data_IF_769338052584
#
_entry.id   IF_769338052584
#
_cell.length_a   1.000
_cell.length_b   1.000
_cell.length_c   1.000
_cell.angle_alpha   90.00
_cell.angle_beta   90.00
_cell.angle_gamma   90.00
#
_symmetry.space_group_name_H-M   'P 1'
#
loop_
_entity.id
_entity.type
_entity.pdbx_description
1 polymer ?
#
# COMPACT_ATOMS: atom_id res chain seq x y z
N UNK A 1 -8.09 23.75 -8.04
CA UNK A 1 -7.01 24.17 -6.97
C UNK A 1 -6.45 22.75 -6.88
N UNK A 2 -4.94 22.45 -7.19
CA UNK A 2 -4.42 20.61 -7.41
C UNK A 2 -3.53 21.07 -6.03
N UNK A 3 -4.46 19.85 -5.52
CA UNK A 3 -3.72 19.65 -4.32
C UNK A 3 -2.37 19.06 -4.25
N UNK A 4 -1.38 20.38 -4.21
CA UNK A 4 0.24 19.74 -3.77
C UNK A 4 0.43 18.91 -3.10
N UNK A 5 -0.44 18.36 -1.95
CA UNK A 5 -0.16 17.40 -0.91
C UNK A 5 -0.36 16.02 -1.74
N UNK A 6 -0.87 15.86 -3.07
CA UNK A 6 -0.64 14.68 -3.42
C UNK A 6 0.64 13.39 -3.61
N UNK A 7 1.32 14.56 -4.28
CA UNK A 7 2.95 14.19 -4.53
C UNK A 7 4.00 13.77 -3.23
N UNK A 8 3.35 14.57 -2.00
CA UNK A 8 4.01 13.84 -0.80
C UNK A 8 4.57 12.32 -0.21
N UNK A 9 3.99 11.68 -1.04
CA UNK A 9 3.90 10.30 -0.54
C UNK A 9 4.90 9.21 -2.07
N UNK A 10 5.21 10.33 -3.24
CA UNK A 10 5.94 9.80 -4.10
C UNK A 10 7.55 9.24 -3.62
N UNK A 11 8.40 8.34 -3.74
CA UNK A 11 9.59 8.20 -3.17
C UNK A 11 10.15 8.67 -4.72
N UNK A 12 11.51 9.54 -4.04
CA UNK A 12 12.03 10.04 -5.60
C UNK A 12 12.96 8.66 -5.43
N UNK A 13 14.21 8.74 -7.13
CA UNK A 13 14.59 8.03 -7.57
C UNK A 13 15.88 7.71 -6.61
N UNK A 14 16.18 8.36 -5.62
CA UNK A 14 17.56 8.61 -4.90
C UNK A 14 17.13 7.75 -3.57
N UNK A 15 15.92 7.25 -3.58
CA UNK A 15 15.33 6.09 -2.26
C UNK A 15 16.14 5.09 -2.95
N UNK A 16 16.47 4.75 -3.61
CA UNK A 16 17.31 3.35 -4.29
C UNK A 16 18.79 3.58 -4.96
N UNK A 17 20.00 2.99 -3.81
CA UNK A 17 20.85 3.16 -4.49
C UNK A 17 21.38 2.50 -5.24
N UNK A 18 22.65 2.65 -5.60
CA UNK A 18 23.24 1.73 -7.31
C UNK A 18 22.67 1.09 -7.86
N UNK A 19 21.43 1.63 -8.65
CA UNK A 19 20.46 1.36 -9.46
C UNK A 19 21.59 1.23 -10.65
N UNK A 20 21.21 0.37 -11.41
CA UNK A 20 21.76 0.25 -12.77
C UNK A 20 21.43 1.21 -13.88
N UNK A 21 21.89 1.50 -15.06
CA UNK A 21 21.43 2.51 -15.78
C UNK A 21 19.53 2.61 -16.19
N UNK A 22 19.73 1.29 -16.87
CA UNK A 22 18.51 0.91 -17.30
C UNK A 22 17.33 0.72 -16.50
N UNK A 23 17.52 0.20 -14.87
CA UNK A 23 16.63 0.59 -13.87
C UNK A 23 16.13 1.82 -13.51
N UNK A 24 17.16 2.84 -13.80
CA UNK A 24 17.18 4.07 -13.27
C UNK A 24 15.83 4.92 -13.81
N UNK A 25 16.67 4.56 -15.78
CA UNK A 25 15.32 5.29 -16.62
C UNK A 25 14.07 4.26 -16.51
N UNK A 26 13.94 3.11 -16.51
CA UNK A 26 12.53 2.68 -16.58
C UNK A 26 11.90 2.95 -14.72
N UNK A 27 12.63 3.27 -13.95
CA UNK A 27 11.66 4.05 -13.06
C UNK A 27 11.47 5.21 -12.92
N UNK A 28 12.38 5.92 -13.11
CA UNK A 28 12.18 7.27 -13.73
C UNK A 28 10.50 7.98 -14.65
N UNK A 29 10.75 6.66 -15.13
CA UNK A 29 9.54 6.83 -16.24
C UNK A 29 7.96 5.79 -15.47
N UNK A 30 8.04 5.31 -14.76
CA UNK A 30 7.58 4.96 -13.98
C UNK A 30 6.76 6.07 -13.04
N UNK A 31 7.20 6.70 -12.11
CA UNK A 31 7.24 8.02 -11.59
C UNK A 31 6.69 8.74 -11.90
N UNK A 32 7.29 8.85 -13.77
CA UNK A 32 6.76 10.18 -14.06
C UNK A 32 5.17 9.81 -14.46
N UNK A 33 4.75 8.66 -15.09
CA UNK A 33 3.44 8.14 -15.48
C UNK A 33 2.74 8.28 -14.14
N UNK A 34 3.20 7.41 -12.83
CA UNK A 34 2.68 8.09 -11.54
C UNK A 34 1.98 9.23 -11.29
N UNK A 35 2.87 10.62 -11.75
CA UNK A 35 2.79 11.92 -11.28
C UNK A 35 1.91 12.35 -12.26
N UNK A 36 1.40 11.65 -13.22
CA UNK A 36 0.78 12.55 -14.31
C UNK A 36 -0.71 11.82 -14.10
N UNK A 37 -0.89 10.79 -13.70
CA UNK A 37 -2.23 10.12 -13.33
C UNK A 37 -2.87 10.94 -11.92
N UNK A 38 -2.13 11.15 -11.07
CA UNK A 38 -2.35 11.86 -9.66
C UNK A 38 -2.56 13.23 -10.19
N UNK A 39 -1.74 14.03 -11.21
CA UNK A 39 -2.83 14.85 -11.52
C UNK A 39 -3.59 15.45 -12.31
N UNK A 40 -4.15 14.24 -13.07
CA UNK A 40 -5.33 14.25 -13.73
C UNK A 40 -6.58 13.67 -13.12
N UNK A 41 -6.54 12.49 -12.11
CA UNK A 41 -7.60 11.74 -10.96
C UNK A 41 -7.53 11.95 -9.77
N UNK A 42 -6.47 12.72 -9.43
CA UNK A 42 -6.10 13.20 -7.45
C UNK A 42 -5.37 11.91 -7.57
N UNK A 43 -5.06 12.33 -6.29
CA UNK A 43 -4.59 10.34 -5.51
C UNK A 43 -6.03 9.30 -5.27
N UNK A 44 -5.33 7.88 -5.71
CA UNK A 44 -5.92 7.04 -5.29
C UNK A 44 -6.05 6.65 -3.96
N UNK A 45 -7.51 6.90 -3.61
CA UNK A 45 -7.67 6.18 -1.79
C UNK A 45 -8.08 4.49 -2.10
N UNK A 46 -7.12 4.19 -1.63
CA UNK A 46 -8.06 2.62 -0.87
C UNK A 46 -9.26 3.13 -0.45
N UNK A 47 -10.15 2.46 -0.86
CA UNK A 47 -11.83 2.18 -0.21
C UNK A 47 -12.11 0.96 -0.17
N UNK A 48 -12.31 1.01 1.48
CA UNK A 48 -12.63 -0.61 1.79
C UNK A 48 -14.08 -0.88 1.04
N UNK A 49 -14.01 -1.96 0.54
CA UNK A 49 -15.10 -2.70 -0.56
C UNK A 49 -15.30 -3.92 0.43
N UNK A 50 -16.59 -4.34 0.76
CA UNK A 50 -16.86 -5.69 1.34
C UNK A 50 -16.51 -6.74 0.56
N UNK A 51 -16.30 -6.65 -0.48
CA UNK A 51 -15.70 -7.91 -1.56
C UNK A 51 -13.99 -7.88 -1.41
N UNK A 52 -13.28 -7.04 -0.46
CA UNK A 52 -11.86 -6.77 -0.95
C UNK A 52 -11.26 -8.13 -0.45
N UNK A 53 -12.05 -8.85 0.50
CA UNK A 53 -11.44 -10.51 1.06
C UNK A 53 -11.30 -11.31 -0.14
N UNK A 54 -11.98 -10.50 -1.47
CA UNK A 54 -12.39 -12.25 -2.40
C UNK A 54 -10.85 -11.84 -3.36
N UNK A 55 -9.84 -10.63 -2.94
CA UNK A 55 -9.22 -10.22 -3.83
C UNK A 55 -8.02 -10.97 -2.63
N UNK A 56 -7.81 -11.79 -1.45
CA UNK A 56 -6.30 -11.99 -0.55
C UNK A 56 -7.25 -13.32 -0.48
N UNK A 57 -7.91 -14.13 -1.19
CA UNK A 57 -8.27 -15.64 -0.78
C UNK A 57 -7.40 -16.18 -2.05
N UNK A 58 -7.17 -15.92 -3.69
CA UNK A 58 -6.33 -16.22 -4.12
C UNK A 58 -4.20 -16.80 -3.46
N UNK A 59 -4.11 -15.54 -2.71
CA UNK A 59 -2.69 -15.88 -1.99
C UNK A 59 -2.49 -16.61 -0.68
N UNK A 60 -4.07 -16.52 0.21
CA UNK A 60 -4.45 -17.59 1.38
C UNK A 60 -4.24 -18.80 0.80
N UNK A 61 -4.90 -19.05 0.14
CA UNK A 61 -4.54 -20.49 -0.69
C UNK A 61 -2.97 -21.01 -0.96
N UNK A 62 -2.20 -20.11 -1.64
CA UNK A 62 -0.93 -20.39 -1.65
C UNK A 62 -0.16 -20.72 -0.54
N UNK A 63 -0.45 -19.93 0.40
CA UNK A 63 0.79 -19.79 2.02
C UNK A 63 -0.01 -20.46 3.21
N UNK A 64 -1.38 -20.86 3.00
CA UNK A 64 -2.02 -21.56 4.66
C UNK A 64 -2.67 -20.17 5.08
N UNK A 65 -3.76 -20.47 5.53
CA UNK A 65 -4.95 -19.79 6.27
C UNK A 65 -4.30 -19.10 7.87
N UNK A 66 -3.29 -20.32 7.88
CA UNK A 66 -2.93 -20.52 9.06
C UNK A 66 -2.47 -18.77 10.04
N UNK A 67 -1.52 -18.88 8.92
CA UNK A 67 -1.00 -17.27 9.37
C UNK A 67 -1.58 -15.61 9.38
N UNK A 68 -3.02 -15.94 8.77
CA UNK A 68 -3.94 -15.28 8.39
C UNK A 68 -4.35 -15.20 9.51
N UNK A 69 -4.90 -16.54 10.10
CA UNK A 69 -5.96 -16.79 11.57
C UNK A 69 -5.14 -16.14 12.83
N UNK A 70 -3.57 -16.44 12.94
CA UNK A 70 -2.78 -15.74 13.71
C UNK A 70 -2.68 -14.07 14.04
N UNK A 71 -2.49 -13.61 12.98
CA UNK A 71 -2.75 -12.09 12.78
C UNK A 71 -4.10 -11.77 13.31
N UNK A 72 -5.57 -12.06 12.39
CA UNK A 72 -6.44 -11.58 13.18
C UNK A 72 -6.74 -11.91 14.65
N UNK A 73 -6.31 -13.03 15.17
CA UNK A 73 -6.41 -13.09 16.96
C UNK A 73 -5.65 -12.44 17.34
N UNK A 74 -4.59 -11.94 16.92
CA UNK A 74 -3.36 -10.75 17.41
C UNK A 74 -3.89 -9.61 17.41
N UNK A 75 -5.01 -8.82 16.70
CA UNK A 75 -5.47 -8.06 16.46
C UNK A 75 -6.66 -7.60 17.16
N UNK A 76 -7.67 -8.54 17.39
CA UNK A 76 -8.27 -9.02 17.91
C UNK A 76 -8.22 -8.75 19.76
N UNK A 77 -6.89 -9.16 19.94
CA UNK A 77 -6.69 -9.33 21.38
C UNK A 77 -6.06 -8.20 22.31
N UNK A 78 -5.34 -7.15 21.05
CA UNK A 78 -5.01 -5.83 21.13
C UNK A 78 -6.32 -4.50 21.16
N UNK A 79 -7.44 -5.15 20.59
CA UNK A 79 -8.44 -4.17 20.93
C UNK A 79 -9.25 -3.91 21.81
N UNK A 80 -8.94 -5.75 22.72
CA UNK A 80 -9.95 -6.28 23.94
C UNK A 80 -8.72 -5.51 24.71
N UNK A 81 -7.77 -5.30 25.33
CA UNK A 81 -6.58 -4.95 25.92
C UNK A 81 -6.64 -3.68 26.27
N UNK A 82 -6.93 -2.52 24.99
CA UNK A 82 -6.98 -1.20 25.43
C UNK A 82 -8.19 -0.72 25.97
N UNK A 83 -8.90 -1.48 26.34
CA UNK A 83 -10.60 -1.05 27.02
C UNK A 83 -10.66 -1.51 27.95
N UNK A 84 -9.45 -1.69 28.96
CA UNK A 84 -9.64 -2.63 30.23
C UNK A 84 -8.37 -1.99 31.04
N UNK A 85 -8.55 -0.28 30.76
CA UNK A 85 -8.02 0.69 32.72
C UNK A 85 -9.14 1.58 32.54
N UNK A 86 -9.44 2.19 33.80
CA UNK A 86 -10.73 2.37 34.26
C UNK A 86 -11.40 3.95 34.03
#
# INVERSE_FOLDING_TARGET
>A
MHNANAFINLPSLDTWENLQPLERERREGILRNISIRMSEYGPHRAIASPKRGRLFMPFAALTGYESMIEHVEHDVNQTADNHSEP
#
